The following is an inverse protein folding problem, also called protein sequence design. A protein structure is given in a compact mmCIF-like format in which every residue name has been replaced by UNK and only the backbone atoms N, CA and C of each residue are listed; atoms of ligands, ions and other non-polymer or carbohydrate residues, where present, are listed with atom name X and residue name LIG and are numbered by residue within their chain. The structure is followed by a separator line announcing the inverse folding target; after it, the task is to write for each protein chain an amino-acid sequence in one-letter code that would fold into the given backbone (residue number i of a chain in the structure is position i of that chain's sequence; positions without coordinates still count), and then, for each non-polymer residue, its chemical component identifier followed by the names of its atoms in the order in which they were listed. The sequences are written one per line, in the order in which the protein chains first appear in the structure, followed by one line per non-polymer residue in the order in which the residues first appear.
data_IF_012792585592
#
_entry.id   IF_012792585592
#
_cell.length_a   1.000
_cell.length_b   1.000
_cell.length_c   1.000
_cell.angle_alpha   90.00
_cell.angle_beta   90.00
_cell.angle_gamma   90.00
#
_symmetry.space_group_name_H-M   'P 1'
#
loop_
_entity.id
_entity.type
_entity.pdbx_description
1 polymer ?
#
# COMPACT_ATOMS: atom_id res chain seq x y z
N UNK A 1 18.82 -22.10 2.89
CA UNK A 1 17.81 -21.58 1.49
C UNK A 1 16.90 -20.99 1.72
N UNK A 2 17.07 -19.36 1.64
CA UNK A 2 16.47 -18.26 1.74
C UNK A 2 15.17 -18.17 0.85
N UNK A 3 13.96 -18.65 2.10
CA UNK A 3 12.86 -19.01 1.13
C UNK A 3 12.47 -17.49 1.07
N UNK A 4 12.59 -16.70 0.14
CA UNK A 4 11.98 -15.86 -0.59
C UNK A 4 10.30 -16.20 -0.43
N UNK A 5 9.12 -15.56 0.52
CA UNK A 5 7.96 -15.59 0.67
C UNK A 5 7.52 -14.69 -0.04
N UNK A 6 7.66 -14.56 -1.38
CA UNK A 6 7.02 -13.92 -2.31
C UNK A 6 4.94 -14.25 -2.20
N UNK A 7 4.81 -12.58 -1.91
CA UNK A 7 3.11 -12.45 -1.61
C UNK A 7 2.90 -11.51 -3.30
N UNK A 8 2.38 -11.95 -4.26
CA UNK A 8 1.99 -11.42 -5.21
C UNK A 8 0.51 -10.62 -5.05
N UNK A 9 0.05 -9.57 -5.20
CA UNK A 9 -0.68 -8.51 -4.85
C UNK A 9 -0.93 -7.72 -5.80
N UNK A 10 -2.02 -8.25 -6.81
CA UNK A 10 -2.84 -6.89 -8.03
C UNK A 10 -3.38 -6.21 -7.63
N UNK A 11 -3.50 -4.66 -7.78
CA UNK A 11 -4.26 -4.18 -7.46
C UNK A 11 -4.81 -3.13 -8.69
N UNK A 12 -6.05 -2.27 -8.64
CA UNK A 12 -6.16 -1.11 -9.67
C UNK A 12 -5.87 0.29 -9.63
N UNK A 13 -5.10 0.86 -10.43
CA UNK A 13 -4.90 2.20 -10.25
C UNK A 13 -5.07 3.21 -11.07
N UNK A 14 -6.04 4.02 -10.61
CA UNK A 14 -6.26 5.73 -11.58
C UNK A 14 -5.02 6.09 -11.32
N UNK A 15 -4.99 6.93 -12.35
CA UNK A 15 -4.34 8.93 -11.84
C UNK A 15 -5.02 9.74 -13.05
N UNK A 16 -5.51 10.69 -12.60
CA UNK A 16 -5.85 12.29 -13.24
C UNK A 16 -4.87 13.29 -13.15
N UNK A 17 -4.17 14.03 -14.47
CA UNK A 17 -3.68 14.99 -14.27
C UNK A 17 -4.96 16.07 -14.14
N UNK A 18 -4.17 16.71 -13.81
CA UNK A 18 -4.64 18.24 -13.56
C UNK A 18 -4.09 19.42 -14.14
N UNK A 19 -4.55 20.68 -13.36
CA UNK A 19 -3.86 22.04 -13.96
C UNK A 19 -2.40 22.25 -13.19
N UNK A 20 -1.97 22.63 -13.92
CA UNK A 20 -0.46 23.07 -13.45
C UNK A 20 0.50 22.08 -12.21
N UNK A 21 0.35 20.57 -12.97
CA UNK A 21 1.48 20.18 -12.42
C UNK A 21 0.96 19.27 -11.34
N UNK A 22 -0.52 19.28 -11.25
CA UNK A 22 -0.83 18.36 -10.15
C UNK A 22 -1.26 17.15 -10.62
N UNK A 23 -1.40 16.25 -10.00
CA UNK A 23 -1.78 13.99 -10.42
C UNK A 23 -2.29 13.98 -9.45
N UNK A 24 -3.93 14.01 -9.14
CA UNK A 24 -4.23 13.03 -8.78
C UNK A 24 -4.41 11.35 -8.71
N UNK A 25 -4.05 10.53 -7.85
CA UNK A 25 -4.16 9.13 -7.65
C UNK A 25 -5.30 8.40 -7.23
N UNK A 26 -5.47 7.42 -7.27
CA UNK A 26 -6.23 6.45 -6.99
C UNK A 26 -5.48 4.95 -6.75
N UNK A 27 -5.91 4.28 -5.61
CA UNK A 27 -5.77 2.87 -5.92
C UNK A 27 -6.67 2.01 -4.70
N UNK A 28 -7.44 0.91 -5.45
CA UNK A 28 -8.03 -0.43 -4.93
C UNK A 28 -7.79 -1.57 -5.28
N UNK A 29 -7.76 -1.97 -4.33
CA UNK A 29 -7.94 -3.52 -4.35
C UNK A 29 -9.04 -4.39 -4.11
N UNK A 30 -10.03 -4.84 -4.47
CA UNK A 30 -11.33 -5.16 -3.61
C UNK A 30 -11.05 -6.12 -2.59
N UNK A 31 -12.20 -6.63 -1.74
CA UNK A 31 -11.62 -7.61 -1.57
C UNK A 31 -11.49 -8.93 -1.41
N UNK A 32 -10.40 -9.95 -1.69
CA UNK A 32 -10.10 -10.72 -2.23
C UNK A 32 -10.44 -11.94 -1.04
N UNK A 33 -10.86 -12.96 -0.83
CA UNK A 33 -10.78 -14.11 -0.27
C UNK A 33 -10.14 -15.28 -0.99
N UNK A 34 -9.34 -15.97 -0.28
CA UNK A 34 -8.41 -17.02 -0.23
C UNK A 34 -8.01 -17.73 1.15
N UNK A 35 -8.38 -18.97 0.83
CA UNK A 35 -8.61 -19.94 2.09
C UNK A 35 -9.23 -19.24 3.71
N UNK A 36 -9.85 -18.53 3.87
CA UNK A 36 -10.25 -17.68 4.73
C UNK A 36 -9.40 -16.67 5.29
N UNK A 37 -8.59 -16.29 4.44
CA UNK A 37 -7.95 -15.03 4.65
C UNK A 37 -8.60 -13.59 3.48
N UNK A 38 -9.17 -13.37 3.95
CA UNK A 38 -9.79 -11.77 3.37
C UNK A 38 -8.58 -10.43 3.42
N UNK A 39 -8.90 -9.70 2.38
CA UNK A 39 -7.41 -8.51 2.14
C UNK A 39 -8.38 -7.87 1.12
N UNK A 40 -8.63 -6.45 1.81
CA UNK A 40 -9.13 -4.92 1.01
C UNK A 40 -8.05 -4.25 1.05
N UNK A 41 -7.91 -3.61 -0.08
CA UNK A 41 -6.72 -2.20 -0.16
C UNK A 41 -7.18 -0.83 -0.64
N UNK A 42 -7.27 0.19 -0.22
CA UNK A 42 -7.56 1.54 -0.62
C UNK A 42 -6.82 2.56 -0.60
N UNK A 43 -6.13 3.39 -1.17
CA UNK A 43 -5.27 4.55 -1.17
C UNK A 43 -5.84 5.61 -2.25
N UNK A 44 -5.42 7.13 -1.67
CA UNK A 44 -5.48 7.88 -2.76
C UNK A 44 -4.05 8.79 -2.15
N UNK A 45 -3.68 9.80 -3.51
CA UNK A 45 -2.31 10.30 -3.16
C UNK A 45 -2.82 11.54 -4.14
N UNK A 46 -2.26 12.43 -3.61
CA UNK A 46 -1.93 14.18 -4.57
C UNK A 46 -0.65 14.16 -4.89
N UNK A 47 -0.17 14.23 -6.04
CA UNK A 47 1.46 14.82 -6.39
C UNK A 47 1.39 16.09 -7.21
N UNK A 48 2.69 16.54 -6.90
CA UNK A 48 2.76 18.09 -7.53
C UNK A 48 4.04 18.15 -8.27
N UNK A 49 4.45 18.89 -9.49
CA UNK A 49 5.62 18.61 -10.06
C UNK A 49 5.94 20.31 -9.92
N UNK A 50 6.86 21.14 -9.38
CA UNK A 50 7.40 21.65 -8.96
C UNK A 50 7.93 22.54 -9.97
N UNK A 51 8.67 21.43 -10.59
CA UNK A 51 9.49 22.10 -11.48
C UNK A 51 8.50 22.74 -13.04
N UNK A 52 7.33 22.55 -12.77
CA UNK A 52 5.93 22.85 -13.68
C UNK A 52 5.87 24.21 -13.86
N UNK A 53 6.31 25.04 -12.36
CA UNK A 53 6.51 26.33 -12.16
C UNK A 53 7.12 26.98 -12.51
N UNK A 54 8.42 26.55 -13.06
CA UNK A 54 9.40 27.24 -13.42
C UNK A 54 9.62 27.73 -15.24
N UNK A 55 10.20 28.85 -15.00
CA UNK A 55 10.21 29.73 -16.37
C UNK A 55 11.26 28.97 -17.08
N UNK A 56 10.78 27.91 -18.73
CA UNK A 56 11.67 27.39 -19.30
C UNK A 56 11.21 26.12 -18.84
N UNK A 57 10.28 25.44 -17.96
CA UNK A 57 10.64 24.13 -17.61
C UNK A 57 10.63 23.14 -18.58
N UNK A 58 9.76 23.22 -19.85
CA UNK A 58 10.26 22.54 -20.66
C UNK A 58 11.58 22.12 -21.30
N UNK A 59 12.61 22.94 -21.06
CA UNK A 59 14.38 23.28 -21.53
C UNK A 59 14.76 21.87 -19.87
N UNK A 60 13.83 21.67 -19.02
CA UNK A 60 14.69 20.59 -18.10
C UNK A 60 14.73 19.53 -18.36
N UNK A 61 15.84 18.80 -18.29
CA UNK A 61 15.76 17.36 -18.81
C UNK A 61 14.93 16.74 -17.10
N UNK A 62 15.05 17.04 -16.14
CA UNK A 62 14.29 16.53 -15.00
C UNK A 62 12.98 17.24 -14.19
N UNK A 63 12.29 16.22 -13.71
CA UNK A 63 10.99 17.01 -13.33
C UNK A 63 11.36 16.49 -11.78
N UNK A 64 10.97 17.46 -10.90
CA UNK A 64 10.99 17.29 -9.38
C UNK A 64 9.39 17.34 -8.74
N UNK A 65 8.94 16.80 -8.04
CA UNK A 65 7.62 16.36 -7.80
C UNK A 65 7.77 15.83 -6.32
N UNK A 66 6.51 16.42 -5.26
CA UNK A 66 6.24 15.83 -4.15
C UNK A 66 4.69 14.87 -4.33
N UNK A 67 4.94 14.15 -3.65
CA UNK A 67 3.95 13.01 -3.30
C UNK A 67 3.23 13.31 -1.64
N UNK A 68 1.84 13.39 -1.09
CA UNK A 68 1.16 12.96 -0.17
C UNK A 68 0.24 12.27 -0.71
N UNK A 69 0.15 11.13 -0.04
CA UNK A 69 -0.96 10.02 -0.01
C UNK A 69 -1.43 9.27 1.21
N UNK A 70 -2.08 8.42 1.02
CA UNK A 70 -3.06 7.78 2.26
C UNK A 70 -3.15 6.72 2.11
N UNK A 71 -3.27 5.52 2.72
CA UNK A 71 -4.05 4.23 2.65
C UNK A 71 -4.02 3.52 3.76
N UNK A 72 -5.39 2.59 3.33
CA UNK A 72 -5.61 1.35 4.19
C UNK A 72 -5.62 0.49 3.81
N UNK A 73 -5.03 -0.39 4.41
CA UNK A 73 -5.31 -1.21 4.47
C UNK A 73 -6.20 -2.33 5.27
N UNK A 74 -6.82 -3.40 5.70
CA UNK A 74 -8.09 -3.65 5.89
C UNK A 74 -7.21 -5.71 5.43
N UNK A 75 -7.26 -6.54 6.34
CA UNK A 75 -7.12 -7.85 6.69
C UNK A 75 -7.73 -8.64 7.85
N UNK A 76 -8.29 -9.86 7.58
CA UNK A 76 -9.13 -10.84 8.04
C UNK A 76 -8.56 -12.38 7.91
N UNK A 77 -9.11 -12.94 8.91
CA UNK A 77 -8.88 -14.10 8.71
C UNK A 77 -9.85 -14.78 9.81
N UNK A 78 -10.65 -16.01 9.19
CA UNK A 78 -11.43 -16.84 9.66
C UNK A 78 -10.91 -17.71 10.99
N UNK A 79 -11.28 -17.85 12.02
CA UNK A 79 -10.66 -18.95 12.75
C UNK A 79 -11.50 -20.04 12.93
N UNK A 80 -12.90 -19.75 12.59
CA UNK A 80 -13.75 -21.19 12.70
C UNK A 80 -13.48 -22.92 12.07
N UNK A 81 -12.70 -22.67 11.53
CA UNK A 81 -11.07 -24.04 11.21
C UNK A 81 -10.39 -24.42 12.17
N UNK A 82 -10.53 -23.57 13.17
CA UNK A 82 -9.48 -24.22 14.54
C UNK A 82 -9.73 -24.41 15.31
N UNK A 83 -9.38 -25.57 15.93
CA UNK A 83 -10.45 -26.45 17.42
C UNK A 83 -10.61 -25.64 18.45
N UNK A 84 -10.42 -24.38 18.27
CA UNK A 84 -10.99 -22.92 19.14
C UNK A 84 -12.28 -23.50 19.45
N UNK A 85 -12.51 -23.89 20.81
CA UNK A 85 -14.13 -23.77 20.99
C UNK A 85 -14.45 -22.04 20.59
N UNK A 86 -15.82 -21.68 20.19
CA UNK A 86 -16.42 -20.72 20.43
C UNK A 86 -17.20 -20.20 19.18
N UNK A 87 -17.52 -18.94 18.52
CA UNK A 87 -18.12 -18.37 17.30
C UNK A 87 -17.86 -17.42 16.82
N UNK A 88 -17.51 -17.13 15.89
CA UNK A 88 -17.39 -16.08 14.50
C UNK A 88 -16.16 -15.74 15.46
N UNK A 89 -15.23 -16.53 15.24
CA UNK A 89 -14.06 -15.99 15.74
C UNK A 89 -13.21 -15.68 14.50
N UNK A 90 -12.19 -14.26 15.03
CA UNK A 90 -12.40 -13.73 13.85
C UNK A 90 -10.44 -12.93 14.01
N UNK A 91 -9.40 -13.06 13.59
CA UNK A 91 -8.21 -11.93 13.49
C UNK A 91 -8.44 -11.18 12.59
N UNK A 92 -8.99 -9.42 13.12
CA UNK A 92 -8.68 -8.27 12.24
C UNK A 92 -7.29 -7.58 12.07
N UNK A 93 -6.90 -7.67 11.26
CA UNK A 93 -5.97 -6.32 10.87
C UNK A 93 -6.59 -4.95 10.10
N UNK A 94 -6.48 -3.56 10.82
CA UNK A 94 -6.35 -2.15 9.89
C UNK A 94 -5.05 -1.68 10.39
N UNK A 95 -4.77 -1.16 9.31
CA UNK A 95 -3.47 -0.43 9.41
C UNK A 95 -4.00 0.54 8.00
N UNK A 96 -3.46 2.10 8.93
CA UNK A 96 -3.79 3.01 8.30
C UNK A 96 -2.20 4.18 8.59
N UNK A 97 -2.29 4.47 6.88
CA UNK A 97 -0.92 5.38 6.83
C UNK A 97 -0.72 6.31 6.16
N UNK A 98 -0.02 7.30 5.96
CA UNK A 98 0.57 8.62 5.36
C UNK A 98 1.45 8.42 4.75
N UNK A 99 1.98 8.73 3.78
CA UNK A 99 3.19 8.48 2.79
C UNK A 99 3.57 10.41 2.41
N UNK A 100 4.91 10.11 2.40
CA UNK A 100 5.47 11.55 2.00
C UNK A 100 6.48 11.49 0.99
N UNK A 101 6.92 11.72 -0.20
CA UNK A 101 7.78 11.63 -0.72
C UNK A 101 8.18 12.77 -1.66
N UNK A 102 9.42 12.38 -2.04
CA UNK A 102 10.01 13.76 -3.24
C UNK A 102 10.11 12.70 -3.83
N UNK A 103 10.19 12.69 -5.41
CA UNK A 103 10.65 12.28 -6.66
C UNK A 103 11.54 13.12 -7.20
N UNK A 104 12.38 12.48 -7.85
CA UNK A 104 12.91 13.09 -9.56
C UNK A 104 12.97 12.08 -10.30
N UNK A 105 12.31 12.97 -11.73
CA UNK A 105 12.29 11.85 -13.10
C UNK A 105 12.96 12.74 -14.32
N UNK A 106 13.33 11.76 -14.94
CA UNK A 106 13.72 12.41 -16.40
C UNK A 106 12.62 12.42 -17.33
N UNK A 107 12.76 13.54 -18.38
CA UNK A 107 11.65 14.02 -19.27
C UNK A 107 11.51 13.65 -20.23
N UNK A 108 12.14 12.23 -20.93
CA UNK A 108 12.65 11.48 -21.48
C UNK A 108 11.19 11.57 -22.54
N UNK A 109 11.21 10.83 -23.96
CA UNK A 109 9.42 11.22 -24.95
C UNK A 109 9.09 9.72 -24.84
N UNK A 110 10.19 8.42 -24.53
CA UNK A 110 10.11 7.06 -24.62
C UNK A 110 10.24 6.63 -23.33
N UNK A 111 11.35 6.40 -22.61
CA UNK A 111 11.63 5.97 -21.41
C UNK A 111 12.14 6.77 -20.55
N UNK A 112 11.07 6.99 -18.79
CA UNK A 112 11.89 7.61 -18.09
C UNK A 112 12.04 7.09 -16.83
N UNK A 113 13.24 7.19 -16.32
CA UNK A 113 13.79 6.85 -14.89
C UNK A 113 13.38 7.93 -13.97
N UNK A 114 12.82 7.13 -12.74
CA UNK A 114 13.00 8.25 -11.57
C UNK A 114 13.45 7.38 -9.90
N UNK A 115 13.83 8.39 -9.02
CA UNK A 115 14.10 7.98 -8.31
C UNK A 115 13.32 8.88 -7.36
N UNK A 116 12.72 8.40 -5.66
CA UNK A 116 12.13 8.83 -4.75
C UNK A 116 12.75 8.13 -3.25
N UNK A 117 12.35 9.54 -2.50
CA UNK A 117 12.55 8.79 -1.13
C UNK A 117 11.60 9.71 -0.25
N UNK A 118 11.33 8.61 0.52
CA UNK A 118 9.35 9.03 0.91
C UNK A 118 9.90 8.48 2.61
N UNK A 119 8.72 8.75 3.43
CA UNK A 119 8.61 8.81 4.97
C UNK A 119 6.90 8.32 4.90
N UNK A 120 7.18 6.94 5.70
CA UNK A 120 5.41 6.29 5.91
C UNK A 120 4.93 6.60 7.77
N UNK A 121 4.26 7.16 7.81
CA UNK A 121 3.77 7.46 9.44
C UNK A 121 2.16 6.92 9.04
N UNK A 122 1.85 5.98 10.00
CA UNK A 122 0.83 5.69 9.96
C UNK A 122 0.35 4.15 11.71
N UNK A 123 -0.80 3.74 11.60
CA UNK A 123 -0.53 2.76 12.54
C UNK A 123 -1.16 1.38 12.44
N UNK A 124 -1.17 0.20 12.80
CA UNK A 124 -1.85 -0.91 12.31
C UNK A 124 -2.95 -1.09 13.99
N UNK A 125 -3.90 -1.55 13.68
CA UNK A 125 -4.38 -2.07 15.09
C UNK A 125 -4.87 -3.76 14.49
N UNK A 126 -4.47 -5.15 15.34
CA UNK A 126 -4.99 -6.04 15.46
C UNK A 126 -6.24 -6.33 16.43
N UNK A 127 -7.25 -7.02 16.38
CA UNK A 127 -8.11 -7.06 17.69
C UNK A 127 -8.74 -8.19 16.85
N UNK A 128 -9.10 -9.18 18.13
CA UNK A 128 -9.86 -10.55 18.09
C UNK A 128 -11.63 -10.51 17.87
N UNK A 129 -12.20 -10.49 17.24
CA UNK A 129 -13.63 -11.00 17.37
C UNK A 129 -13.84 -12.30 17.22
N UNK A 130 -14.92 -12.35 18.05
CA UNK A 130 -16.07 -13.22 17.99
C UNK A 130 -16.03 -13.69 20.21
N UNK A 131 -16.29 -15.16 20.04
CA UNK A 131 -16.62 -15.68 21.70
C UNK A 131 -15.66 -16.56 21.52
N UNK A 132 -14.68 -16.78 22.89
CA UNK A 132 -13.88 -18.15 22.95
C UNK A 132 -14.23 -17.81 24.20
N UNK A 133 -14.38 -19.52 24.17
CA UNK A 133 -14.35 -20.40 25.52
C UNK A 133 -12.60 -21.22 26.08
N UNK A 134 -12.98 -20.73 27.59
CA UNK A 134 -11.83 -21.60 27.89
C UNK A 134 -12.26 -22.83 28.76
N UNK A 135 -10.97 -23.87 28.21
CA UNK A 135 -11.91 -25.00 28.27
C UNK A 135 -10.82 -25.95 29.66
N UNK A 136 -9.47 -25.10 30.15
CA UNK A 136 -8.82 -25.29 31.09
C UNK A 136 -8.61 -24.25 31.94
N UNK A 137 -7.73 -24.65 33.09
CA UNK A 137 -7.76 -23.71 34.54
C UNK A 137 -8.94 -23.25 35.43
N UNK A 138 -8.64 -22.10 36.06
CA UNK A 138 -9.24 -21.45 37.03
C UNK A 138 -10.27 -20.58 36.82
N UNK A 139 -10.46 -20.54 35.58
CA UNK A 139 -11.63 -19.90 34.47
C UNK A 139 -12.44 -20.38 33.46
N UNK A 140 -11.76 -21.59 33.70
CA UNK A 140 -12.70 -23.14 32.51
C UNK A 140 -14.12 -22.66 32.54
N UNK A 141 -14.86 -22.65 31.55
CA UNK A 141 -16.50 -22.76 31.46
C UNK A 141 -16.15 -20.81 31.05
N UNK A 142 -15.84 -19.87 31.37
CA UNK A 142 -16.46 -18.46 30.78
C UNK A 142 -15.79 -18.22 30.03
N UNK A 143 -17.06 -17.55 28.98
CA UNK A 143 -16.63 -17.11 27.64
C UNK A 143 -15.92 -15.64 27.08
N UNK A 144 -14.82 -15.30 26.99
CA UNK A 144 -14.84 -14.23 26.52
C UNK A 144 -15.24 -13.67 25.03
N UNK A 145 -15.46 -12.35 25.15
CA UNK A 145 -16.02 -11.72 23.86
C UNK A 145 -15.13 -10.19 23.43
N UNK A 146 -14.51 -10.55 22.11
CA UNK A 146 -13.39 -9.95 22.05
C UNK A 146 -12.44 -8.97 22.68
N UNK A 147 -11.48 -10.55 22.89
CA UNK A 147 -10.57 -10.54 24.28
C UNK A 147 -9.85 -9.76 23.81
N UNK A 148 -8.82 -9.38 22.96
CA UNK A 148 -7.72 -8.70 22.62
C UNK A 148 -7.51 -7.87 21.80
N UNK A 149 -7.01 -6.45 21.63
CA UNK A 149 -7.19 -5.51 20.70
C UNK A 149 -5.33 -5.02 21.16
N UNK A 150 -4.53 -4.96 20.03
CA UNK A 150 -3.51 -4.05 20.30
C UNK A 150 -2.97 -2.82 19.21
N UNK A 151 -2.95 -1.77 18.71
CA UNK A 151 -2.03 -0.84 18.67
C UNK A 151 -0.92 -0.77 18.29
N UNK A 152 -0.30 -0.57 17.37
CA UNK A 152 1.21 -0.28 17.20
C UNK A 152 1.09 0.27 16.17
N UNK A 153 2.10 1.95 16.37
CA UNK A 153 2.86 2.94 15.17
C UNK A 153 3.74 2.04 14.33
N UNK A 154 3.51 2.58 13.03
CA UNK A 154 4.32 1.91 12.27
C UNK A 154 4.96 3.19 11.43
N UNK A 155 6.31 3.61 11.58
CA UNK A 155 6.50 4.61 10.45
C UNK A 155 8.30 3.72 9.83
N UNK A 156 8.64 4.52 8.77
CA UNK A 156 9.96 4.22 8.24
C UNK A 156 10.11 5.08 6.84
N UNK A 157 11.61 4.92 6.34
CA UNK A 157 11.93 5.72 5.14
C UNK A 157 11.81 4.44 3.89
N UNK A 158 11.31 4.84 3.00
CA UNK A 158 11.41 4.09 1.82
C UNK A 158 12.67 4.61 0.94
N UNK A 159 12.69 4.44 -0.16
CA UNK A 159 13.96 4.59 -1.43
C UNK A 159 13.17 3.87 -2.29
N UNK A 160 12.41 4.64 -3.62
CA UNK A 160 12.49 3.65 -4.60
C UNK A 160 12.77 4.39 -6.04
N UNK A 161 13.34 3.22 -6.35
CA UNK A 161 14.31 3.59 -7.82
C UNK A 161 13.00 2.88 -9.20
N UNK A 162 12.39 3.54 -10.55
CA UNK A 162 12.09 2.96 -11.15
C UNK A 162 12.09 3.56 -12.34
N UNK A 163 11.23 2.76 -13.69
CA UNK A 163 11.34 3.33 -15.17
C UNK A 163 9.55 3.67 -15.37
N UNK A 164 9.77 4.46 -16.29
CA UNK A 164 8.10 3.93 -16.86
C UNK A 164 8.37 4.18 -18.39
N UNK A 165 8.42 3.03 -19.22
CA UNK A 165 8.14 3.20 -20.65
C UNK A 165 6.78 3.61 -21.32
N UNK A 166 6.77 4.93 -22.33
CA UNK A 166 5.78 4.89 -23.03
C UNK A 166 5.71 4.57 -24.45
N UNK A 167 4.19 4.04 -24.46
CA UNK A 167 4.33 3.02 -25.62
C UNK A 167 2.80 3.20 -26.57
N UNK A 168 2.79 4.39 -27.35
CA UNK A 168 1.82 4.67 -27.85
C UNK A 168 0.42 5.18 -26.44
N UNK A 169 -0.74 4.28 -26.52
CA UNK A 169 -1.70 4.05 -25.89
C UNK A 169 -1.31 3.59 -24.34
N UNK A 170 -0.30 2.60 -24.30
CA UNK A 170 -0.06 2.09 -22.90
C UNK A 170 1.39 2.70 -22.72
N UNK A 171 1.33 2.43 -21.23
CA UNK A 171 2.76 2.88 -20.42
C UNK A 171 3.04 1.39 -19.62
N UNK A 172 4.11 1.31 -19.71
CA UNK A 172 4.67 -0.21 -18.61
C UNK A 172 5.44 0.75 -17.56
N UNK A 173 5.02 0.33 -15.97
CA UNK A 173 6.11 0.89 -15.29
C UNK A 173 6.58 -0.37 -14.41
N UNK A 174 7.61 0.36 -14.19
CA UNK A 174 8.67 -1.16 -13.23
C UNK A 174 9.26 0.10 -12.27
N UNK A 175 9.15 -1.03 -10.45
CA UNK A 175 10.10 -0.27 -9.76
C UNK A 175 10.33 -1.19 -8.44
N UNK A 176 11.85 -0.66 -8.12
CA UNK A 176 11.37 -1.33 -6.76
C UNK A 176 12.12 -0.13 -5.37
N UNK A 177 11.35 -0.71 -4.35
CA UNK A 177 11.35 -0.12 -3.25
C UNK A 177 12.40 -0.59 -2.36
N UNK A 178 13.40 0.38 -1.67
CA UNK A 178 13.89 -0.52 -0.31
C UNK A 178 13.13 0.37 0.88
N UNK A 179 12.73 -0.93 1.32
CA UNK A 179 12.47 -0.30 2.65
C UNK A 179 12.74 -1.47 4.03
N UNK A 180 12.21 -1.58 4.91
CA UNK A 180 11.99 -2.58 5.39
C UNK A 180 11.65 -4.17 4.93
N UNK A 181 10.47 -4.22 3.94
CA UNK A 181 10.38 -4.98 3.20
C UNK A 181 10.74 -4.78 2.04
N UNK A 182 11.70 -5.27 0.97
CA UNK A 182 12.02 -4.60 -0.38
C UNK A 182 10.55 -5.37 -0.79
N UNK A 183 10.17 -4.30 -1.93
CA UNK A 183 8.86 -4.73 -3.09
C UNK A 183 9.12 -3.87 -4.34
N UNK A 184 8.75 -5.22 -4.94
CA UNK A 184 9.03 -5.13 -6.63
C UNK A 184 7.59 -4.62 -7.14
N UNK A 185 7.12 -3.23 -7.70
CA UNK A 185 6.02 -3.31 -8.49
C UNK A 185 5.84 -3.32 -10.28
N UNK A 186 5.04 -3.74 -10.60
CA UNK A 186 4.88 -4.04 -11.94
C UNK A 186 3.53 -3.52 -12.43
N UNK A 187 3.68 -2.44 -13.12
CA UNK A 187 2.08 -1.99 -13.69
C UNK A 187 2.18 -1.55 -15.21
N UNK A 188 0.98 -1.78 -15.25
CA UNK A 188 0.66 -1.12 -16.98
C UNK A 188 -0.75 0.12 -16.79
N UNK A 189 -0.63 0.69 -17.09
CA UNK A 189 -1.23 2.13 -17.37
C UNK A 189 -1.85 2.67 -18.97
N UNK A 190 -2.84 2.53 -18.95
CA UNK A 190 -3.57 2.85 -20.35
C UNK A 190 -3.77 4.88 -20.17
N UNK A 191 -3.92 5.30 -21.06
CA UNK A 191 -4.49 6.49 -21.44
C UNK A 191 -3.28 7.26 -22.15
N UNK A 192 -3.64 8.57 -22.32
CA UNK A 192 -3.17 9.56 -23.69
C UNK A 192 -1.89 10.29 -22.43
#
# INVERSE_FOLDING_TARGET
GSNINFVPTAYLQGSLGLVKGFEVKARFLPEVDYDGAKTKFYGAALQHEFTSWLTGEKLLPVAISGLVGYNRIEASYDLDSTPVQGTGQTINTEMNSWMFSAIASTKLPVINFYAGLGYVSGNAKTYLDGSYTIDEGPLAGQTLVNPYSVTTDVSGVNATLGFKLKLAFFRLNASYSFQEYQNVNLGINFGY
#
